data_IF_082557541588
#
_entry.id   IF_082557541588
#
_cell.length_a   1.000
_cell.length_b   1.000
_cell.length_c   1.000
_cell.angle_alpha   90.00
_cell.angle_beta   90.00
_cell.angle_gamma   90.00
#
_symmetry.space_group_name_H-M   'P 1'
#
loop_
_entity.id
_entity.type
_entity.pdbx_description
1 polymer ?
#
# COMPACT_ATOMS: atom_id res chain seq x y z
N UNK A 1 -8.63 7.20 15.11
CA UNK A 1 -7.33 7.71 14.23
C UNK A 1 -8.05 6.94 12.37
N UNK A 2 -8.92 6.52 12.61
CA UNK A 2 -9.04 6.13 10.92
C UNK A 2 -9.76 7.38 9.61
N UNK A 3 -10.19 8.12 10.54
CA UNK A 3 -10.57 9.51 9.79
C UNK A 3 -9.82 10.14 8.54
N UNK A 4 -8.39 9.87 8.70
CA UNK A 4 -7.79 10.40 7.81
C UNK A 4 -7.05 9.90 6.58
N UNK A 5 -7.09 8.56 7.04
CA UNK A 5 -6.40 7.62 5.57
C UNK A 5 -7.57 7.95 4.54
N UNK A 6 -9.25 7.38 4.99
CA UNK A 6 -10.21 7.30 3.72
C UNK A 6 -10.14 8.53 3.04
N UNK A 7 -9.99 9.77 3.69
CA UNK A 7 -9.89 11.07 3.38
C UNK A 7 -8.73 11.10 2.30
N UNK A 8 -7.51 10.86 2.86
CA UNK A 8 -6.10 10.35 2.15
C UNK A 8 -6.82 9.44 0.78
N UNK A 9 -6.96 8.26 0.79
CA UNK A 9 -7.43 7.40 -0.01
C UNK A 9 -8.32 7.93 -1.32
N UNK A 10 -9.17 9.58 -0.83
CA UNK A 10 -10.24 10.23 -1.65
C UNK A 10 -9.57 10.68 -2.74
N UNK A 11 -8.87 11.68 -1.86
CA UNK A 11 -8.07 12.80 -2.41
C UNK A 11 -6.74 12.14 -3.27
N UNK A 12 -6.36 11.14 -3.20
CA UNK A 12 -5.03 10.20 -3.93
C UNK A 12 -6.31 9.99 -5.74
N UNK A 13 -7.42 9.37 -4.97
CA UNK A 13 -7.84 9.07 -6.28
C UNK A 13 -8.85 10.20 -7.34
N UNK A 14 -8.94 11.40 -6.56
CA UNK A 14 -9.35 12.94 -7.14
C UNK A 14 -8.01 13.42 -8.12
N UNK A 15 -6.97 13.53 -7.14
CA UNK A 15 -5.69 13.81 -7.90
C UNK A 15 -5.15 12.90 -9.28
N UNK A 16 -4.97 11.71 -8.66
CA UNK A 16 -4.15 10.36 -9.82
C UNK A 16 -5.24 9.89 -10.92
N UNK A 17 -6.87 10.16 -10.51
CA UNK A 17 -7.95 10.00 -11.40
C UNK A 17 -7.83 8.18 -12.12
N UNK A 18 -7.39 7.99 -13.68
CA UNK A 18 -7.73 7.00 -14.58
C UNK A 18 -5.89 6.54 -14.05
N UNK A 19 -5.62 7.02 -13.38
CA UNK A 19 -3.56 6.83 -12.83
C UNK A 19 -4.06 5.97 -11.75
N UNK A 20 -4.78 6.10 -10.77
CA UNK A 20 -4.86 5.20 -9.61
C UNK A 20 -4.29 3.79 -9.86
N UNK A 21 -3.59 3.84 -9.01
CA UNK A 21 -3.04 1.89 -9.10
C UNK A 21 -3.97 1.27 -8.30
N UNK A 22 -4.47 -0.13 -8.94
CA UNK A 22 -5.14 -0.86 -7.96
C UNK A 22 -4.21 -1.75 -8.29
N UNK A 23 -4.07 -2.56 -6.83
CA UNK A 23 -3.37 -3.68 -6.75
C UNK A 23 -4.56 -5.17 -6.38
N UNK A 24 -3.92 -5.69 -7.33
CA UNK A 24 -4.44 -7.77 -6.91
C UNK A 24 -4.04 -8.58 -6.55
N UNK A 25 -3.73 -9.24 -5.88
CA UNK A 25 -3.29 -11.01 -6.15
C UNK A 25 -4.38 -11.70 -6.82
N UNK A 26 -4.42 -12.29 -7.54
CA UNK A 26 -4.80 -13.35 -8.91
C UNK A 26 -4.96 -14.80 -8.48
N UNK A 27 -3.74 -15.15 -8.05
CA UNK A 27 -3.61 -16.82 -7.58
C UNK A 27 -2.08 -16.65 -6.76
N UNK A 28 -1.97 -17.38 -5.75
CA UNK A 28 -0.88 -17.49 -5.28
C UNK A 28 -0.48 -19.26 -5.36
N UNK A 29 0.70 -19.44 -5.07
CA UNK A 29 1.68 -20.66 -4.57
C UNK A 29 2.16 -20.33 -3.30
N UNK A 30 2.15 -21.52 -2.70
CA UNK A 30 2.88 -21.16 -1.13
C UNK A 30 4.09 -22.48 -0.42
N UNK A 31 5.17 -22.46 -0.06
CA UNK A 31 6.26 -23.41 0.09
C UNK A 31 6.67 -23.21 1.72
N UNK A 32 6.36 -24.12 2.76
CA UNK A 32 6.91 -23.35 3.90
C UNK A 32 7.21 -24.38 4.48
N UNK A 33 8.90 -24.28 4.94
CA UNK A 33 9.72 -25.56 5.86
C UNK A 33 9.67 -24.70 7.03
N UNK A 34 8.85 -25.81 7.95
CA UNK A 34 8.49 -25.57 9.22
C UNK A 34 9.70 -25.83 10.12
N UNK A 35 10.41 -26.57 9.45
CA UNK A 35 11.51 -27.07 10.37
C UNK A 35 12.85 -25.93 10.43
N UNK A 36 12.33 -24.82 9.09
CA UNK A 36 13.44 -23.75 9.20
C UNK A 36 13.19 -22.44 9.32
N UNK A 37 11.50 -22.44 9.52
CA UNK A 37 11.37 -21.12 9.65
C UNK A 37 11.35 -20.44 7.89
N UNK A 38 11.19 -21.11 7.18
CA UNK A 38 11.27 -20.23 5.65
C UNK A 38 10.10 -20.25 5.17
N UNK A 39 9.76 -19.54 4.21
CA UNK A 39 8.41 -19.32 3.47
C UNK A 39 8.90 -18.90 2.33
N UNK A 40 8.81 -19.19 1.12
CA UNK A 40 8.47 -18.79 -0.05
C UNK A 40 7.28 -18.45 -0.69
N UNK A 41 6.79 -17.76 -1.17
CA UNK A 41 5.30 -17.62 -1.83
C UNK A 41 5.81 -16.84 -3.64
N UNK A 42 4.64 -17.51 -4.27
CA UNK A 42 4.87 -17.22 -5.61
C UNK A 42 3.36 -16.35 -5.76
N UNK A 43 3.47 -14.90 -6.30
CA UNK A 43 1.83 -14.74 -6.68
C UNK A 43 1.65 -14.13 -8.05
N UNK A 44 0.71 -13.86 -8.17
CA UNK A 44 0.32 -13.23 -9.58
C UNK A 44 -0.03 -11.92 -9.16
N UNK A 45 0.43 -10.84 -9.45
CA UNK A 45 0.27 -9.88 -8.81
C UNK A 45 -0.60 -8.41 -9.84
N UNK A 46 -1.62 -8.63 -9.99
CA UNK A 46 -2.53 -7.93 -11.32
C UNK A 46 -2.26 -6.23 -10.63
N UNK A 47 -1.73 -5.39 -11.80
CA UNK A 47 -1.51 -4.04 -11.65
C UNK A 47 -2.24 -3.37 -12.92
N UNK A 48 -3.98 -2.25 -12.62
CA UNK A 48 -4.51 -2.31 -13.44
C UNK A 48 -4.96 -3.56 -14.13
N UNK A 49 -5.83 -3.32 -15.85
CA UNK A 49 -5.85 -4.36 -16.74
C UNK A 49 -4.97 -4.53 -17.39
N UNK A 50 -3.92 -4.43 -16.98
CA UNK A 50 -2.83 -5.44 -17.29
C UNK A 50 -2.58 -6.76 -17.13
N UNK A 51 -2.04 -7.59 -17.91
CA UNK A 51 -1.79 -9.04 -17.70
C UNK A 51 -1.38 -8.87 -16.41
N UNK A 52 -1.76 -10.18 -15.26
CA UNK A 52 -0.55 -10.07 -14.23
C UNK A 52 0.50 -10.66 -14.17
N UNK A 53 1.56 -10.17 -13.40
CA UNK A 53 3.09 -10.72 -13.45
C UNK A 53 3.46 -11.40 -11.59
N UNK A 54 4.25 -12.05 -12.65
CA UNK A 54 4.46 -12.80 -11.21
C UNK A 54 5.55 -12.95 -10.72
N UNK A 55 5.49 -12.39 -9.28
CA UNK A 55 6.12 -11.96 -8.46
C UNK A 55 6.43 -13.10 -7.12
N UNK A 56 7.49 -12.89 -6.80
CA UNK A 56 8.36 -14.20 -6.13
C UNK A 56 8.73 -13.02 -4.70
N UNK A 57 8.00 -13.51 -3.47
CA UNK A 57 9.15 -12.67 -2.16
C UNK A 57 8.96 -14.36 -1.40
N UNK A 58 10.03 -13.86 -0.24
CA UNK A 58 10.82 -15.27 0.94
C UNK A 58 10.63 -14.20 2.26
N UNK A 59 10.26 -15.24 3.15
CA UNK A 59 9.81 -14.53 4.57
C UNK A 59 9.48 -16.02 5.56
N UNK A 60 9.86 -15.49 7.08
CA UNK A 60 9.15 -16.13 7.44
C UNK A 60 8.05 -17.30 7.54
N UNK A 61 6.69 -16.51 6.94
CA UNK A 61 5.54 -16.86 6.79
C UNK A 61 4.69 -15.91 5.95
N UNK A 62 3.68 -16.00 5.22
CA UNK A 62 3.04 -16.06 4.24
C UNK A 62 2.51 -14.25 3.87
N UNK A 63 2.55 -13.51 5.13
CA UNK A 63 2.52 -12.19 5.55
C UNK A 63 3.41 -11.55 4.93
N UNK A 64 4.97 -11.64 5.89
CA UNK A 64 5.81 -11.63 5.17
C UNK A 64 6.86 -12.08 3.82
N UNK A 65 6.46 -12.70 3.58
CA UNK A 65 7.03 -13.40 2.22
C UNK A 65 6.11 -12.69 0.86
N UNK A 66 5.00 -12.48 1.43
CA UNK A 66 4.09 -11.49 0.39
C UNK A 66 4.84 -10.07 0.25
N UNK A 67 4.77 -9.60 1.59
CA UNK A 67 4.84 -7.91 1.89
C UNK A 67 6.68 -7.74 1.00
N UNK A 68 7.26 -9.10 1.06
CA UNK A 68 9.15 -8.61 0.41
C UNK A 68 8.85 -9.10 -0.67
N UNK A 69 7.86 -10.00 -1.08
CA UNK A 69 7.90 -10.15 -2.53
C UNK A 69 7.38 -8.46 -3.76
N UNK A 70 6.25 -7.67 -2.86
CA UNK A 70 5.60 -6.30 -3.12
C UNK A 70 6.59 -5.38 -3.36
N UNK A 71 7.45 -5.57 -1.70
CA UNK A 71 8.63 -4.82 -2.10
C UNK A 71 9.30 -4.70 -2.71
N UNK A 72 10.23 -5.84 -3.14
CA UNK A 72 11.53 -6.09 -4.06
C UNK A 72 10.88 -5.85 -5.54
N UNK A 73 9.53 -6.30 -5.69
CA UNK A 73 9.08 -5.77 -6.94
C UNK A 73 8.67 -3.87 -7.43
N UNK A 74 7.79 -3.58 -6.34
CA UNK A 74 7.66 -1.93 -6.45
C UNK A 74 8.87 -0.99 -5.65
N UNK A 75 9.51 -1.29 -4.91
CA UNK A 75 10.39 -0.60 -4.06
C UNK A 75 11.28 0.34 -5.13
N UNK A 76 11.54 -0.24 -6.56
CA UNK A 76 12.52 0.54 -7.50
C UNK A 76 12.13 1.50 -8.36
N UNK A 77 10.78 1.41 -8.33
CA UNK A 77 9.55 2.27 -8.36
C UNK A 77 9.25 3.11 -7.78
N UNK A 78 8.93 2.50 -6.60
CA UNK A 78 8.29 3.50 -5.62
C UNK A 78 8.97 3.13 -4.07
N UNK A 79 9.88 4.22 -3.76
CA UNK A 79 10.73 3.83 -2.37
C UNK A 79 10.11 4.08 -1.29
N UNK A 80 9.21 4.79 -1.06
CA UNK A 80 8.31 4.76 -0.25
C UNK A 80 7.83 3.34 0.38
N UNK A 81 8.07 2.05 -0.28
CA UNK A 81 7.83 0.92 -0.06
C UNK A 81 8.47 0.35 0.98
N UNK A 82 9.98 0.88 1.25
CA UNK A 82 11.60 0.52 1.69
C UNK A 82 11.55 1.38 3.21
N UNK A 83 10.84 2.45 3.28
CA UNK A 83 10.74 2.82 4.63
C UNK A 83 9.35 2.57 5.25
N UNK A 84 8.58 1.82 5.62
CA UNK A 84 7.56 1.24 6.24
C UNK A 84 7.99 -0.03 6.68
N UNK A 85 7.15 -0.16 7.98
CA UNK A 85 7.25 -1.37 8.47
C UNK A 85 6.48 -1.69 9.46
N UNK A 86 5.84 -3.24 9.20
CA UNK A 86 4.06 -4.06 10.15
C UNK A 86 4.40 -3.76 11.92
N UNK A 87 3.86 -2.73 12.19
CA UNK A 87 3.23 -2.08 13.44
C UNK A 87 2.67 -3.15 14.07
N UNK A 88 1.84 -3.95 13.32
CA UNK A 88 0.13 -4.93 13.59
C UNK A 88 0.22 -5.79 12.74
N UNK A 89 0.03 -7.41 13.35
CA UNK A 89 -0.66 -7.89 12.42
C UNK A 89 -1.72 -9.07 13.25
N UNK A 90 -3.25 -8.85 12.77
CA UNK A 90 -4.12 -9.67 13.66
C UNK A 90 -5.38 -9.74 12.83
N UNK A 91 -5.34 -11.47 12.96
CA UNK A 91 -6.78 -11.96 12.41
C UNK A 91 -7.39 -12.21 13.35
N UNK A 92 -8.76 -12.41 13.16
CA UNK A 92 -10.48 -12.40 14.15
C UNK A 92 -10.85 -13.55 13.32
N UNK A 93 -11.51 -14.32 13.48
CA UNK A 93 -12.48 -14.80 13.42
C UNK A 93 -13.70 -14.44 13.43
N UNK A 94 -14.73 -13.92 12.34
CA UNK A 94 -15.98 -13.54 12.59
C UNK A 94 -17.30 -15.32 12.11
N UNK A 95 -17.14 -15.55 13.66
CA UNK A 95 -18.01 -16.58 14.00
C UNK A 95 -19.94 -16.71 13.96
N UNK A 96 -20.15 -14.96 13.72
CA UNK A 96 -21.55 -15.01 14.12
C UNK A 96 -22.18 -15.10 13.18
N UNK A 97 -22.05 -14.95 11.83
CA UNK A 97 -23.18 -15.23 10.85
C UNK A 97 -23.93 -15.90 11.16
N UNK A 98 -25.82 -15.72 10.65
CA UNK A 98 -27.10 -16.59 11.29
C UNK A 98 -26.77 -17.95 10.71
N UNK A 99 -25.44 -18.39 10.09
CA UNK A 99 -25.69 -19.73 9.30
C UNK A 99 -25.06 -20.64 9.96
N UNK A 100 -24.37 -20.05 11.05
CA UNK A 100 -22.93 -20.22 11.83
C UNK A 100 -23.21 -21.92 13.35
N UNK A 101 -24.41 -22.49 13.01
CA UNK A 101 -24.69 -24.03 13.31
C UNK A 101 -24.00 -24.72 13.31
N UNK A 102 -22.99 -24.89 12.48
CA UNK A 102 -22.14 -26.20 12.02
C UNK A 102 -21.05 -26.30 10.80
N UNK A 103 -21.12 -24.90 10.27
CA UNK A 103 -20.50 -24.49 9.29
C UNK A 103 -18.77 -23.73 9.69
N UNK A 104 -17.81 -24.64 9.16
CA UNK A 104 -16.34 -24.35 9.59
C UNK A 104 -15.75 -23.00 8.36
N UNK A 105 -16.75 -22.57 7.54
CA UNK A 105 -17.14 -21.38 6.64
C UNK A 105 -16.97 -20.20 7.21
N UNK A 106 -16.59 -19.77 8.14
CA UNK A 106 -16.44 -18.60 8.85
C UNK A 106 -15.91 -17.44 8.35
N UNK A 107 -16.28 -16.66 8.12
CA UNK A 107 -15.22 -15.36 7.41
C UNK A 107 -13.89 -14.96 8.76
N UNK A 108 -12.88 -14.59 7.96
CA UNK A 108 -11.71 -13.97 8.69
C UNK A 108 -11.66 -12.70 8.35
N UNK A 109 -11.26 -11.65 9.41
CA UNK A 109 -11.04 -10.04 8.81
C UNK A 109 -9.22 -10.17 9.66
N UNK A 110 -8.47 -9.94 8.64
CA UNK A 110 -7.41 -9.65 8.66
C UNK A 110 -6.97 -7.80 9.01
N UNK A 111 -6.20 -7.66 9.86
CA UNK A 111 -6.04 -6.43 10.26
C UNK A 111 -4.63 -5.97 10.28
N UNK A 112 -3.99 -5.43 9.21
CA UNK A 112 -2.49 -4.61 9.33
C UNK A 112 -2.47 -3.72 9.51
N UNK A 113 -1.31 -3.13 10.37
CA UNK A 113 -0.66 -2.40 11.11
C UNK A 113 0.50 -1.87 10.40
N UNK A 114 0.86 -0.49 9.80
CA UNK A 114 2.23 -0.45 8.92
C UNK A 114 2.61 0.50 9.67
N UNK A 115 3.58 1.38 10.29
CA UNK A 115 4.39 2.47 10.62
C UNK A 115 5.26 2.46 9.90
N UNK A 116 5.17 4.08 9.35
CA UNK A 116 6.24 4.95 8.61
C UNK A 116 7.41 5.46 9.48
N UNK A 117 8.24 5.80 8.72
CA UNK A 117 9.61 6.41 9.28
C UNK A 117 9.38 7.64 10.40
N UNK A 118 8.22 8.07 10.57
CA UNK A 118 7.82 9.15 11.23
C UNK A 118 7.05 8.56 11.97
N UNK A 119 6.62 7.30 12.35
CA UNK A 119 6.24 7.25 13.58
C UNK A 119 4.44 7.10 13.62
N UNK A 120 4.03 7.58 12.45
CA UNK A 120 2.49 7.30 12.41
C UNK A 120 2.32 5.76 11.52
N UNK A 121 0.96 5.42 12.09
CA UNK A 121 0.62 4.79 11.95
C UNK A 121 -0.62 4.26 11.14
N UNK A 122 -0.77 3.20 10.24
CA UNK A 122 -1.74 3.25 9.11
C UNK A 122 -2.08 2.09 9.60
N UNK A 123 -3.46 1.52 9.23
CA UNK A 123 -4.33 0.32 9.36
C UNK A 123 -5.07 -0.43 8.21
N UNK A 124 -4.88 -1.28 7.92
CA UNK A 124 -5.25 -1.63 7.04
C UNK A 124 -6.60 -2.87 6.82
N UNK A 125 -7.50 -3.13 6.65
CA UNK A 125 -8.09 -4.47 6.78
C UNK A 125 -8.61 -5.04 5.32
N UNK A 126 -9.47 -6.31 6.15
CA UNK A 126 -9.87 -6.50 4.62
C UNK A 126 -10.64 -7.98 5.25
N UNK A 127 -11.69 -8.31 5.19
CA UNK A 127 -12.97 -9.73 5.17
C UNK A 127 -12.73 -10.31 3.89
N UNK A 128 -12.15 -11.58 4.30
CA UNK A 128 -12.84 -12.66 3.19
C UNK A 128 -12.89 -14.14 3.88
N UNK A 129 -13.45 -15.03 3.04
CA UNK A 129 -14.18 -16.05 4.00
C UNK A 129 -13.00 -17.29 3.71
N UNK A 130 -11.70 -16.61 3.61
CA UNK A 130 -9.98 -17.15 3.92
C UNK A 130 -9.10 -16.53 4.84
N UNK A 131 -8.75 -17.22 5.69
CA UNK A 131 -7.71 -16.62 6.70
C UNK A 131 -6.71 -15.50 5.68
N UNK A 132 -5.57 -16.55 5.05
CA UNK A 132 -4.73 -16.78 3.87
C UNK A 132 -5.21 -15.10 3.26
N UNK A 133 -6.49 -15.58 2.28
CA UNK A 133 -6.99 -14.31 1.42
C UNK A 133 -7.15 -12.89 2.19
N UNK A 134 -7.44 -13.16 3.26
CA UNK A 134 -7.87 -11.96 4.20
C UNK A 134 -6.95 -11.60 4.45
N UNK A 135 -5.52 -12.07 5.17
CA UNK A 135 -4.39 -11.72 4.85
C UNK A 135 -3.85 -11.14 3.96
N UNK A 136 -3.78 -11.27 2.97
CA UNK A 136 -2.95 -10.98 1.52
C UNK A 136 -3.55 -9.98 0.86
N UNK A 137 -4.99 -9.51 1.21
CA UNK A 137 -5.80 -8.73 1.03
C UNK A 137 -5.28 -7.32 1.51
N UNK A 138 -5.45 -7.24 3.23
CA UNK A 138 -4.73 -6.25 4.06
C UNK A 138 -3.48 -5.60 3.25
N UNK A 139 -2.28 -6.98 3.25
CA UNK A 139 -1.46 -6.55 2.96
C UNK A 139 -1.53 -5.73 1.24
N UNK A 140 -2.10 -5.81 0.72
CA UNK A 140 -1.75 -5.54 -1.29
C UNK A 140 -2.43 -4.11 -0.51
N UNK A 141 -3.27 -3.94 -0.03
CA UNK A 141 -4.11 -2.55 0.41
C UNK A 141 -3.03 -1.37 1.36
N UNK A 142 -2.23 -2.41 1.45
CA UNK A 142 -1.14 -1.04 2.31
C UNK A 142 -0.18 -1.00 1.14
N UNK A 143 0.24 -1.75 0.41
CA UNK A 143 1.33 -1.38 -0.68
C UNK A 143 0.80 -0.15 -1.70
N UNK A 144 -0.45 -0.45 -1.88
CA UNK A 144 -1.62 0.00 -2.98
C UNK A 144 -1.25 1.69 -2.23
N UNK A 145 -1.38 1.32 -1.53
CA UNK A 145 -2.00 3.01 -0.43
C UNK A 145 -0.72 3.74 -0.36
N UNK A 146 0.30 3.18 0.18
CA UNK A 146 1.73 3.71 -0.06
C UNK A 146 2.41 4.35 -1.66
N UNK A 147 1.92 2.92 -2.44
CA UNK A 147 2.15 3.51 -3.65
C UNK A 147 1.68 4.46 -4.35
N UNK A 148 0.03 4.63 -4.23
CA UNK A 148 -0.74 5.69 -4.75
C UNK A 148 -0.08 6.88 -3.75
N UNK A 149 -0.15 7.19 -3.03
CA UNK A 149 0.72 8.55 -2.47
C UNK A 149 2.08 8.77 -2.57
N UNK A 150 2.85 7.79 -3.31
CA UNK A 150 3.50 8.63 -4.07
C UNK A 150 3.76 9.11 -4.81
N UNK A 151 2.87 8.37 -5.73
CA UNK A 151 2.49 8.91 -7.21
C UNK A 151 1.70 10.21 -7.26
N UNK A 152 0.45 10.33 -6.11
CA UNK A 152 -0.31 11.47 -5.51
C UNK A 152 1.10 12.49 -5.58
N UNK A 153 2.10 12.38 -4.69
CA UNK A 153 3.11 13.40 -4.10
C UNK A 153 3.73 13.93 -5.65
N UNK A 154 4.05 13.37 -6.50
CA UNK A 154 5.15 13.81 -7.76
C UNK A 154 4.26 14.33 -8.35
N UNK A 155 2.62 14.27 -8.90
CA UNK A 155 1.96 14.51 -9.47
C UNK A 155 1.72 15.76 -8.63
N UNK A 156 1.03 15.88 -7.63
CA UNK A 156 1.30 17.47 -7.20
C UNK A 156 2.06 18.41 -7.19
N UNK A 157 3.49 17.53 -7.29
CA UNK A 157 4.92 18.51 -7.26
C UNK A 157 5.19 19.23 -9.04
N UNK A 158 4.31 18.31 -10.34
CA UNK A 158 4.16 18.59 -11.46
C UNK A 158 3.16 19.88 -11.58
N UNK A 159 2.35 19.77 -10.93
CA UNK A 159 1.00 20.69 -11.23
C UNK A 159 1.32 21.58 -10.56
N UNK A 160 2.35 21.70 -9.16
CA UNK A 160 2.86 23.06 -8.96
C UNK A 160 3.76 23.84 -9.32
N UNK A 161 4.68 23.02 -10.14
CA UNK A 161 5.80 23.48 -10.88
C UNK A 161 5.28 24.28 -12.14
N UNK A 162 4.06 23.64 -12.56
CA UNK A 162 3.52 24.24 -13.82
C UNK A 162 2.86 25.74 -13.63
N UNK A 163 2.29 25.60 -12.35
CA UNK A 163 1.32 26.67 -12.04
C UNK A 163 2.42 27.84 -11.53
N UNK A 164 3.44 27.40 -11.11
CA UNK A 164 4.67 28.51 -10.85
C UNK A 164 5.52 29.15 -11.62
N UNK A 165 5.50 28.56 -13.11
CA UNK A 165 6.24 29.16 -14.58
C UNK A 165 4.83 29.50 -15.09
N UNK A 166 3.52 29.77 -14.52
CA UNK A 166 2.57 30.37 -15.03
C UNK A 166 2.36 31.79 -14.52
N UNK A 167 2.21 31.44 -13.01
CA UNK A 167 2.37 32.76 -12.51
C UNK A 167 1.07 33.03 -11.86
N UNK A 168 0.75 31.47 -11.24
CA UNK A 168 -1.06 31.65 -10.74
C UNK A 168 -0.69 31.22 -9.33
N UNK A 169 -0.51 32.30 -8.23
CA UNK A 169 0.24 32.22 -7.43
C UNK A 169 -1.12 31.40 -5.99
N UNK A 170 -2.79 31.98 -7.12
CA UNK A 170 -3.72 31.17 -6.27
C UNK A 170 -3.64 29.65 -5.96
N UNK A 171 -3.22 29.38 -7.58
CA UNK A 171 -3.32 27.43 -7.74
C UNK A 171 -2.19 27.43 -6.70
N UNK A 172 -0.73 27.96 -6.52
CA UNK A 172 0.28 27.61 -5.87
C UNK A 172 0.22 27.20 -4.11
N UNK A 173 -0.39 28.25 -4.20
CA UNK A 173 -0.87 27.87 -2.41
C UNK A 173 -1.87 27.13 -2.46
N UNK A 174 -2.95 26.49 -2.90
CA UNK A 174 -3.63 25.87 -2.99
C UNK A 174 -3.09 23.96 -3.33
N UNK A 175 -2.34 23.94 -3.88
CA UNK A 175 -1.45 22.76 -4.15
C UNK A 175 -0.23 22.67 -3.46
N UNK A 176 0.19 23.59 -2.65
CA UNK A 176 1.01 23.49 -1.70
C UNK A 176 0.69 23.33 0.14
N UNK A 177 -0.67 23.34 -0.03
CA UNK A 177 -1.39 23.25 1.51
C UNK A 177 -1.92 21.09 0.96
N UNK A 178 -2.23 20.96 -0.64
CA UNK A 178 -2.19 19.48 -0.42
C UNK A 178 -0.80 18.75 -0.69
N UNK A 179 0.06 18.95 -1.40
CA UNK A 179 1.02 18.64 -0.74
C UNK A 179 1.90 18.15 0.30
N UNK A 180 1.32 19.23 1.38
CA UNK A 180 1.80 19.39 2.98
C UNK A 180 0.82 17.96 3.31
N UNK A 181 -0.07 18.24 3.10
CA UNK A 181 -1.24 17.39 3.76
C UNK A 181 -0.92 15.88 3.55
N UNK A 182 -0.31 15.08 2.15
CA UNK A 182 0.07 14.31 1.60
C UNK A 182 1.42 13.92 1.83
N UNK A 183 2.57 14.69 2.52
CA UNK A 183 3.72 14.25 2.82
C UNK A 183 3.68 14.16 4.38
N UNK A 184 2.61 14.51 5.11
CA UNK A 184 2.45 14.71 6.36
C UNK A 184 1.87 12.90 6.93
N UNK A 185 1.36 12.26 5.63
CA UNK A 185 0.75 11.13 5.59
C UNK A 185 2.15 10.17 5.60
N UNK A 186 3.09 10.34 5.00
CA UNK A 186 4.09 9.69 4.41
C UNK A 186 4.84 9.79 4.31
N UNK A 187 6.17 9.17 4.98
CA UNK A 187 8.03 9.18 4.86
C UNK A 187 8.60 9.29 3.64
N UNK A 188 9.09 10.44 3.03
CA UNK A 188 9.08 11.22 2.01
C UNK A 188 10.50 11.18 2.13
N UNK A 189 11.13 11.15 2.73
CA UNK A 189 12.76 11.80 2.49
C UNK A 189 13.41 11.45 1.42
N UNK A 190 13.21 10.04 1.10
CA UNK A 190 14.21 9.29 -0.14
C UNK A 190 13.39 10.24 -1.85
N UNK A 191 12.23 10.46 -1.07
CA UNK A 191 11.03 10.65 -2.87
C UNK A 191 11.87 12.23 -2.97
N UNK A 192 11.84 13.02 -1.74
CA UNK A 192 12.06 14.04 -1.78
C UNK A 192 13.63 14.48 -2.38
N UNK A 193 14.22 13.50 -1.67
CA UNK A 193 15.86 13.89 -2.00
C UNK A 193 16.05 13.49 -3.71
N UNK A 194 15.38 12.68 -4.30
CA UNK A 194 15.42 12.42 -5.79
C UNK A 194 14.43 13.36 -6.67
N UNK A 195 13.29 13.67 -6.44
CA UNK A 195 13.32 14.95 -6.82
C UNK A 195 14.18 16.38 -6.99
N UNK A 196 14.79 16.43 -5.76
CA UNK A 196 15.93 17.58 -5.34
C UNK A 196 16.75 17.83 -6.44
N UNK A 197 17.15 16.19 -6.65
CA UNK A 197 18.36 15.60 -7.28
C UNK A 197 18.26 15.62 -8.83
N UNK A 198 16.79 15.37 -9.59
CA UNK A 198 16.72 15.46 -10.46
C UNK A 198 16.21 17.31 -11.13
N UNK A 199 16.15 18.09 -10.14
CA UNK A 199 16.18 19.71 -10.60
C UNK A 199 17.75 20.04 -10.20
N UNK A 200 18.78 19.73 -10.30
CA UNK A 200 20.45 19.80 -9.72
C UNK A 200 21.23 19.29 -11.27
N UNK A 201 20.22 18.48 -12.10
CA UNK A 201 20.85 18.02 -13.10
C UNK A 201 19.91 18.76 -14.36
#
# INVERSE_FOLDING_TARGET
MAFDQEKMVSLMREILQENYLTLAVKAYSLEEDLSRGECLMRFQLAQREENPVEVEGQGVGTIDALFNGLRQHLAHDYPSLSSIAFSQFAIQGLLNSDDARESSKAWAEATVGIVNSEGREFVFQARQPSVSRAGIEATVKAAEYFVNSERTYVRLHEILEHYRGEGRTDLVEKYTDLMTQVVQNTSYSEVVERIRAQLKG
#
